data_IF_544558774208
#
_entry.id   IF_544558774208
#
_cell.length_a   1.000
_cell.length_b   1.000
_cell.length_c   1.000
_cell.angle_alpha   90.00
_cell.angle_beta   90.00
_cell.angle_gamma   90.00
#
_symmetry.space_group_name_H-M   'P 1'
#
loop_
_entity.id
_entity.type
_entity.pdbx_description
1 polymer ?
#
# COMPACT_ATOMS: atom_id res chain seq x y z
N UNK A 1 6.54 21.42 -1.11
CA UNK A 1 5.80 20.74 -1.86
C UNK A 1 5.05 20.13 -1.13
N UNK A 2 4.48 19.78 -0.12
CA UNK A 2 3.55 19.21 0.57
C UNK A 2 2.19 18.91 0.31
N UNK A 3 2.63 18.07 -1.03
CA UNK A 3 0.96 17.51 -1.59
C UNK A 3 1.15 16.17 -2.39
N UNK A 4 1.68 15.22 -1.65
CA UNK A 4 2.08 14.12 -2.29
C UNK A 4 1.43 13.06 -1.40
N UNK A 5 1.78 13.11 -0.16
CA UNK A 5 0.94 12.20 0.67
C UNK A 5 -0.49 12.50 0.29
N UNK A 6 -0.89 11.34 -0.55
CA UNK A 6 -1.48 10.32 -0.85
C UNK A 6 -3.32 10.43 -0.92
N UNK A 7 -3.58 10.72 -1.71
CA UNK A 7 -5.10 10.49 -1.99
C UNK A 7 -5.38 9.08 -1.95
N UNK A 8 -5.10 8.25 -1.20
CA UNK A 8 -5.09 6.96 -0.81
C UNK A 8 -6.75 6.97 -0.11
N UNK A 9 -7.71 7.11 -0.73
CA UNK A 9 -8.60 7.35 -0.01
C UNK A 9 -9.96 6.13 -1.04
N UNK A 10 -10.20 4.52 -1.26
CA UNK A 10 -11.06 3.95 -1.52
C UNK A 10 -11.39 3.82 -3.32
N UNK A 11 -10.97 5.08 -3.91
CA UNK A 11 -10.93 5.05 -5.19
C UNK A 11 -10.88 3.81 -6.09
N UNK A 12 -9.81 3.25 -6.07
CA UNK A 12 -8.89 2.02 -6.59
C UNK A 12 -9.87 0.77 -6.34
N UNK A 13 -10.14 1.15 -4.41
CA UNK A 13 -11.03 -0.27 -4.35
C UNK A 13 -12.69 -0.17 -4.53
N UNK A 14 -13.07 1.48 -4.30
CA UNK A 14 -14.43 1.41 -5.26
C UNK A 14 -14.70 0.77 -6.38
N UNK A 15 -13.86 1.49 -7.71
CA UNK A 15 -13.88 0.79 -8.73
C UNK A 15 -13.51 -0.70 -8.81
N UNK A 16 -12.73 -1.39 -7.85
CA UNK A 16 -12.38 -2.74 -8.48
C UNK A 16 -13.48 -3.75 -7.69
N UNK A 17 -14.55 -3.15 -6.57
CA UNK A 17 -15.49 -3.97 -6.25
C UNK A 17 -16.86 -3.58 -6.92
N UNK A 18 -17.06 -2.43 -7.38
CA UNK A 18 -18.34 -2.30 -8.85
C UNK A 18 -17.51 -3.08 -9.55
N UNK A 19 -16.67 -3.54 -10.11
CA UNK A 19 -15.97 -4.11 -11.53
C UNK A 19 -16.66 -5.86 -11.15
N UNK A 20 -16.29 -6.34 -9.66
CA UNK A 20 -16.27 -7.53 -9.11
C UNK A 20 -18.07 -7.68 -9.39
N UNK A 21 -18.76 -6.66 -8.90
CA UNK A 21 -20.16 -6.81 -8.62
C UNK A 21 -20.62 -6.94 -10.36
N UNK A 22 -20.42 -6.02 -11.02
CA UNK A 22 -20.67 -5.87 -12.82
C UNK A 22 -20.52 -7.51 -13.04
N UNK A 23 -19.62 -8.03 -13.30
CA UNK A 23 -18.63 -9.27 -14.02
C UNK A 23 -18.62 -10.42 -12.27
N UNK A 24 -19.61 -10.45 -12.07
CA UNK A 24 -20.04 -11.56 -10.75
C UNK A 24 -19.35 -13.35 -11.33
N UNK A 25 -19.23 -13.27 -12.58
CA UNK A 25 -18.81 -14.61 -12.98
C UNK A 25 -17.10 -14.93 -13.62
N UNK A 26 -16.50 -13.95 -13.12
CA UNK A 26 -15.13 -13.56 -13.46
C UNK A 26 -14.38 -13.26 -12.56
N UNK A 27 -12.84 -13.98 -12.24
CA UNK A 27 -11.98 -13.61 -11.27
C UNK A 27 -11.30 -12.23 -11.70
N UNK A 28 -10.98 -11.48 -10.75
CA UNK A 28 -10.49 -10.42 -11.06
C UNK A 28 -9.22 -10.14 -10.32
N UNK A 29 -8.02 -10.37 -10.53
CA UNK A 29 -6.46 -10.42 -10.29
C UNK A 29 -6.25 -9.06 -10.40
N UNK A 30 -5.95 -8.46 -9.15
CA UNK A 30 -5.58 -7.17 -9.06
C UNK A 30 -3.58 -6.91 -8.86
N UNK A 31 -3.66 -8.28 -8.55
CA UNK A 31 -2.45 -8.29 -8.33
C UNK A 31 -0.92 -7.55 -9.34
N UNK A 32 -0.37 -6.36 -8.74
CA UNK A 32 0.76 -5.95 -9.08
C UNK A 32 0.48 -4.77 -9.90
N UNK A 33 -1.02 -4.30 -9.69
CA UNK A 33 -1.67 -3.02 -10.04
C UNK A 33 -1.46 -1.72 -9.43
N UNK A 34 -0.41 -0.90 -9.82
CA UNK A 34 0.22 0.30 -8.78
C UNK A 34 -0.35 1.06 -9.74
N UNK A 35 -0.02 2.66 -8.93
CA UNK A 35 -0.78 3.87 -9.52
C UNK A 35 0.31 4.11 -10.55
N UNK A 36 1.25 3.61 -10.69
CA UNK A 36 2.27 4.30 -11.53
C UNK A 36 2.45 2.77 -13.17
N UNK A 37 1.46 1.64 -12.87
CA UNK A 37 1.48 0.79 -13.37
C UNK A 37 0.31 1.22 -14.93
N UNK A 38 0.39 0.55 -15.94
CA UNK A 38 -0.97 0.55 -16.88
C UNK A 38 -0.73 -0.63 -17.69
N UNK A 39 -2.00 -0.98 -18.50
CA UNK A 39 -2.31 -2.34 -19.03
C UNK A 39 -2.10 -1.46 -20.68
N UNK A 40 -1.09 -2.06 -21.72
CA UNK A 40 -0.77 -2.16 -22.89
C UNK A 40 -0.61 -3.88 -23.30
N UNK A 41 -1.42 -3.66 -24.46
CA UNK A 41 -1.89 -5.05 -25.24
C UNK A 41 -2.17 -5.89 -23.74
N UNK A 42 -2.58 -6.09 -23.21
CA UNK A 42 -3.30 -6.78 -21.85
C UNK A 42 -2.14 -6.96 -21.45
N UNK A 43 -1.05 -6.70 -21.17
CA UNK A 43 -0.02 -6.83 -19.96
C UNK A 43 -0.17 -5.47 -19.60
N UNK A 44 0.36 -5.59 -17.81
CA UNK A 44 0.66 -4.62 -17.17
C UNK A 44 2.10 -4.15 -17.35
N UNK A 45 2.05 -2.94 -17.60
CA UNK A 45 3.69 -2.32 -17.63
C UNK A 45 4.07 -1.06 -17.04
N UNK A 46 5.16 -0.93 -16.38
CA UNK A 46 5.77 0.53 -16.09
C UNK A 46 5.66 1.22 -17.90
N UNK A 47 5.70 2.40 -17.41
CA UNK A 47 5.71 3.55 -18.70
C UNK A 47 7.40 3.69 -18.38
N UNK A 48 7.90 3.89 -19.93
CA UNK A 48 9.61 4.47 -19.57
C UNK A 48 9.81 5.71 -17.95
N UNK A 49 8.85 6.47 -18.42
CA UNK A 49 8.96 7.71 -17.67
C UNK A 49 8.83 7.80 -16.10
N UNK A 50 8.27 5.93 -15.84
CA UNK A 50 7.88 6.05 -14.45
C UNK A 50 9.08 5.08 -13.86
N UNK A 51 9.69 4.28 -14.60
CA UNK A 51 10.24 3.18 -13.93
C UNK A 51 11.07 4.05 -13.46
N UNK A 52 11.68 5.29 -13.09
CA UNK A 52 12.53 5.54 -11.90
C UNK A 52 11.21 5.95 -10.53
N UNK A 53 10.25 6.16 -10.67
CA UNK A 53 9.45 6.45 -9.63
C UNK A 53 8.89 5.14 -8.88
N UNK A 54 8.84 3.93 -9.99
CA UNK A 54 8.93 2.69 -9.40
C UNK A 54 9.53 1.98 -8.41
N UNK A 55 10.96 2.45 -8.94
CA UNK A 55 12.09 1.77 -8.07
C UNK A 55 12.25 2.55 -6.80
N UNK A 56 12.05 3.85 -7.11
CA UNK A 56 11.99 4.74 -5.79
C UNK A 56 11.05 4.32 -4.66
N UNK A 57 9.59 4.22 -5.11
CA UNK A 57 8.24 3.64 -4.33
C UNK A 57 8.23 2.38 -4.07
N UNK A 58 9.14 1.03 -4.43
CA UNK A 58 9.47 -0.37 -4.48
C UNK A 58 10.70 -0.10 -3.23
N UNK A 59 11.45 0.81 -3.04
CA UNK A 59 12.35 0.89 -2.39
C UNK A 59 11.81 2.11 -0.94
N UNK A 60 10.78 3.26 -0.76
CA UNK A 60 10.05 3.42 0.33
C UNK A 60 9.21 2.43 0.92
N UNK A 61 8.49 1.41 0.34
CA UNK A 61 7.67 0.42 0.97
C UNK A 61 8.93 -0.79 1.44
N UNK A 62 9.83 -1.10 0.99
CA UNK A 62 10.62 -1.92 1.69
C UNK A 62 11.37 -1.65 3.11
N UNK A 63 11.68 -0.12 3.20
CA UNK A 63 12.11 0.58 4.14
C UNK A 63 11.03 0.84 5.34
N UNK A 64 9.99 1.33 5.32
CA UNK A 64 9.01 0.53 5.70
C UNK A 64 8.53 -0.24 6.16
N UNK A 65 8.73 -1.45 5.91
CA UNK A 65 8.77 -3.11 6.06
C UNK A 65 9.54 -2.99 7.43
N UNK A 66 10.68 -2.74 7.23
CA UNK A 66 11.71 -3.34 7.90
C UNK A 66 11.74 -2.38 9.47
N UNK A 67 10.92 -1.36 9.09
CA UNK A 67 11.01 -0.55 10.49
C UNK A 67 9.58 -0.86 11.09
N UNK A 68 8.99 -1.82 10.77
CA UNK A 68 7.91 -1.86 11.52
C UNK A 68 7.98 -2.75 13.12
N UNK A 69 9.24 -3.50 13.43
CA UNK A 69 9.54 -4.45 14.02
C UNK A 69 10.03 -3.57 15.17
N UNK A 70 10.18 -1.95 15.53
CA UNK A 70 10.21 -1.26 16.47
C UNK A 70 9.51 -0.99 16.96
N UNK A 71 8.45 -0.52 17.41
CA UNK A 71 7.60 0.68 18.28
C UNK A 71 6.91 -0.77 18.93
N UNK A 72 7.51 -2.21 19.49
CA UNK A 72 6.17 -2.61 20.80
C UNK A 72 7.48 -3.07 21.48
N UNK A 73 7.47 -2.08 22.95
CA UNK A 73 7.82 -2.30 24.38
C UNK A 73 7.27 -0.75 24.49
N UNK A 74 5.76 -0.34 25.10
CA UNK A 74 5.17 0.18 25.76
C UNK A 74 4.50 -1.19 26.84
N UNK A 75 5.77 -1.66 27.73
CA UNK A 75 5.14 -2.25 28.59
C UNK A 75 4.99 -1.52 30.10
N UNK A 76 4.04 -0.86 29.96
CA UNK A 76 2.97 -0.48 31.05
C UNK A 76 3.90 -1.23 32.58
N UNK A 77 4.27 -0.67 33.34
CA UNK A 77 5.17 -0.91 34.87
C UNK A 77 3.96 -0.66 36.08
N UNK A 78 2.60 -0.99 35.87
CA UNK A 78 1.94 -1.14 36.49
C UNK A 78 1.85 -1.85 37.50
N UNK A 79 2.99 -2.10 38.57
CA UNK A 79 2.79 -2.78 40.07
C UNK A 79 3.78 -2.59 40.56
N UNK A 80 4.30 -2.19 41.77
CA UNK A 80 4.51 -2.12 43.07
C UNK A 80 3.82 -1.61 44.25
N UNK A 81 3.02 -2.14 44.91
CA UNK A 81 2.58 -1.94 46.22
C UNK A 81 4.21 -2.30 47.26
N UNK A 82 4.00 -1.03 48.16
CA UNK A 82 4.74 -0.76 49.84
C UNK A 82 4.94 0.75 50.04
N UNK A 83 4.36 1.51 51.03
CA UNK A 83 5.00 0.96 52.53
C UNK A 83 5.48 1.72 53.00
N UNK A 84 4.57 2.93 53.57
CA UNK A 84 5.06 3.69 55.20
C UNK A 84 3.83 4.06 55.45
#
# INVERSE_FOLDING_TARGET
LSGRKFLEGYGFDNAVAQLKVANSGLELNTDGIGVLRKVKNGQIVIPEKYKQMEMEEEEEELEEEDNAEKDHEEGHDESNREGV
#
